data_IF_781412511404
#
_entry.id   IF_781412511404
#
_cell.length_a   1.000
_cell.length_b   1.000
_cell.length_c   1.000
_cell.angle_alpha   90.00
_cell.angle_beta   90.00
_cell.angle_gamma   90.00
#
_symmetry.space_group_name_H-M   'P 1'
#
loop_
_entity.id
_entity.type
_entity.pdbx_description
1 polymer ?
#
# COMPACT_ATOMS: atom_id res chain seq x y z
N UNK A 1 32.69 6.71 -20.59
CA UNK A 1 30.74 5.75 -21.17
C UNK A 1 30.41 5.67 -19.99
N UNK A 2 29.15 6.02 -20.54
CA UNK A 2 27.87 6.06 -19.40
C UNK A 2 27.33 5.12 -19.70
N UNK A 3 27.08 4.39 -19.00
CA UNK A 3 26.13 2.90 -19.03
C UNK A 3 24.73 3.47 -18.71
N UNK A 4 23.86 2.95 -19.02
CA UNK A 4 22.16 3.45 -18.77
C UNK A 4 21.99 2.19 -18.06
N UNK A 5 21.19 2.72 -16.71
CA UNK A 5 20.53 1.88 -16.01
C UNK A 5 19.38 1.26 -16.06
N UNK A 6 19.20 0.28 -16.41
CA UNK A 6 17.25 0.50 -16.55
C UNK A 6 16.94 0.28 -14.81
N UNK A 7 15.89 1.17 -14.66
CA UNK A 7 15.30 0.97 -13.04
C UNK A 7 14.27 0.13 -13.34
N UNK A 8 14.04 -1.35 -12.39
CA UNK A 8 13.38 -2.00 -12.50
C UNK A 8 11.68 -1.35 -12.56
N UNK A 9 10.59 -1.19 -13.17
CA UNK A 9 9.69 -1.02 -12.58
C UNK A 9 8.66 -1.67 -12.07
N UNK A 10 8.03 -1.56 -11.00
CA UNK A 10 7.00 -2.33 -9.89
C UNK A 10 5.48 -2.89 -10.88
N UNK A 11 5.28 -4.07 -11.50
CA UNK A 11 4.14 -4.12 -11.90
C UNK A 11 3.21 -5.08 -11.15
N UNK A 12 2.12 -4.85 -11.01
CA UNK A 12 1.37 -5.83 -10.50
C UNK A 12 1.46 -6.31 -8.85
N UNK A 13 1.71 -5.11 -8.37
CA UNK A 13 1.82 -4.90 -6.84
C UNK A 13 1.60 -3.76 -6.72
N UNK A 14 -0.01 -3.47 -5.54
CA UNK A 14 -0.39 -2.62 -5.22
C UNK A 14 -0.86 -2.76 -3.62
N UNK A 15 -1.38 -1.20 -3.73
CA UNK A 15 -1.67 -0.26 -2.64
C UNK A 15 -2.62 -0.45 -2.30
N UNK A 16 -3.47 -0.64 -1.28
CA UNK A 16 -4.84 -0.05 -1.37
C UNK A 16 -5.48 0.14 -0.44
N UNK A 17 -6.58 1.22 0.02
CA UNK A 17 -7.45 1.73 1.53
C UNK A 17 -8.51 1.30 1.54
N UNK A 18 -8.45 -0.10 1.96
CA UNK A 18 -9.82 -0.79 1.88
C UNK A 18 -10.55 -0.49 2.95
N UNK A 19 -12.50 -0.01 2.42
CA UNK A 19 -13.31 0.30 3.67
C UNK A 19 -13.64 -0.95 4.25
N UNK A 20 -13.72 -2.11 5.28
CA UNK A 20 -14.59 -3.19 6.03
C UNK A 20 -14.92 -3.08 7.15
N UNK A 21 -16.52 -3.57 7.24
CA UNK A 21 -16.94 -3.26 8.70
C UNK A 21 -16.04 -4.27 9.50
N UNK A 22 -16.09 -3.82 10.76
CA UNK A 22 -15.58 -4.43 11.91
C UNK A 22 -16.96 -4.92 12.82
N UNK A 23 -17.02 -6.50 12.60
CA UNK A 23 -18.02 -6.91 13.80
C UNK A 23 -17.94 -6.95 15.32
N UNK A 24 -16.40 -6.54 15.89
CA UNK A 24 -16.25 -6.37 17.36
C UNK A 24 -16.45 -5.14 17.48
N UNK A 25 -16.19 -3.77 16.99
CA UNK A 25 -16.73 -2.91 17.31
C UNK A 25 -17.96 -1.32 16.62
N UNK A 26 -18.47 -2.98 15.88
CA UNK A 26 -19.64 -2.69 14.84
C UNK A 26 -19.61 -1.00 14.16
N UNK A 27 -18.15 -0.60 13.74
CA UNK A 27 -17.49 0.40 12.67
C UNK A 27 -16.77 -0.21 11.61
N UNK A 28 -16.93 1.08 10.40
CA UNK A 28 -16.34 0.45 9.44
C UNK A 28 -15.46 1.31 9.42
N UNK A 29 -14.34 0.11 9.25
CA UNK A 29 -12.63 0.68 8.99
C UNK A 29 -12.39 1.01 8.00
N UNK A 30 -11.16 1.16 7.46
CA UNK A 30 -10.09 1.99 6.85
C UNK A 30 -9.09 0.95 6.82
N UNK A 31 -8.76 0.02 5.92
CA UNK A 31 -7.49 -0.68 6.25
C UNK A 31 -6.38 -0.91 5.08
N UNK A 32 -4.96 -0.64 5.35
CA UNK A 32 -4.23 -0.80 4.04
C UNK A 32 -4.08 -1.70 4.10
N UNK A 33 -3.41 -2.50 2.88
CA UNK A 33 -3.36 -3.61 1.95
C UNK A 33 -2.54 -3.35 1.26
N UNK A 34 -1.52 -4.10 0.88
CA UNK A 34 -0.16 -4.87 0.07
C UNK A 34 -1.13 -5.85 -0.78
N UNK A 35 -1.08 -5.75 -2.15
CA UNK A 35 -1.96 -6.78 -2.73
C UNK A 35 -0.70 -7.04 -3.75
N UNK A 36 -0.05 -8.61 -3.83
CA UNK A 36 0.38 -9.58 -4.80
C UNK A 36 0.18 -9.84 -6.00
N UNK A 37 -0.10 -9.17 -6.56
CA UNK A 37 -1.31 -9.88 -7.87
C UNK A 37 0.15 -10.57 -9.12
N UNK A 38 1.00 -10.47 -8.33
CA UNK A 38 2.92 -11.20 -9.69
C UNK A 38 1.89 -12.84 -9.46
N UNK A 39 2.87 -14.04 -10.17
CA UNK A 39 2.53 -15.25 -10.19
C UNK A 39 3.70 -16.00 -9.06
N UNK A 40 4.89 -15.01 -8.74
CA UNK A 40 6.38 -14.77 -8.38
C UNK A 40 5.70 -14.57 -6.22
N UNK A 41 6.20 -15.08 -5.55
CA UNK A 41 6.38 -14.20 -4.27
C UNK A 41 7.38 -13.46 -4.10
N UNK A 42 6.95 -12.38 -3.03
CA UNK A 42 7.94 -11.40 -3.09
C UNK A 42 8.32 -11.81 -1.62
N UNK A 43 9.52 -10.95 -1.34
CA UNK A 43 10.37 -11.81 -0.01
C UNK A 43 10.99 -10.36 0.67
N UNK A 44 10.83 -10.62 1.80
CA UNK A 44 11.86 -9.18 2.70
C UNK A 44 11.11 -8.05 2.46
N UNK A 45 9.83 -7.88 2.56
CA UNK A 45 9.03 -7.30 2.14
C UNK A 45 9.02 -6.26 3.33
N UNK A 46 9.17 -4.34 2.85
CA UNK A 46 9.33 -3.47 3.81
C UNK A 46 8.60 -2.44 3.51
N UNK A 47 7.88 -2.03 4.30
CA UNK A 47 6.51 -1.06 4.00
C UNK A 47 6.79 0.15 5.02
N UNK A 48 7.14 1.49 4.65
CA UNK A 48 7.20 2.20 5.56
C UNK A 48 5.81 3.37 4.72
N UNK A 49 5.35 3.72 5.88
CA UNK A 49 4.43 4.47 5.79
C UNK A 49 4.10 5.93 6.76
N UNK A 50 3.86 6.92 6.07
CA UNK A 50 3.03 8.78 6.85
C UNK A 50 2.52 9.85 6.08
N UNK A 51 2.11 10.20 6.84
CA UNK A 51 0.71 11.13 6.07
C UNK A 51 1.72 12.01 6.56
N UNK A 52 1.39 13.36 5.62
CA UNK A 52 1.93 14.71 5.47
C UNK A 52 1.19 15.45 4.77
N UNK A 53 1.63 16.79 4.86
CA UNK A 53 1.13 17.82 4.13
C UNK A 53 1.85 19.21 4.23
N UNK A 54 2.06 20.25 4.23
CA UNK A 54 2.87 21.56 4.13
C UNK A 54 3.14 21.92 5.37
N UNK A 55 2.12 21.37 6.09
CA UNK A 55 2.59 22.14 7.84
C UNK A 55 2.38 21.00 8.70
N UNK A 56 2.26 19.83 7.91
CA UNK A 56 1.77 18.65 9.45
C UNK A 56 2.58 17.14 8.81
N UNK A 57 2.89 16.79 10.16
CA UNK A 57 3.59 15.28 8.94
C UNK A 57 3.42 14.09 10.71
N UNK A 58 3.00 13.36 10.27
CA UNK A 58 2.72 11.94 11.08
C UNK A 58 3.84 11.21 11.49
N UNK A 59 3.38 10.48 12.79
CA UNK A 59 4.87 9.45 12.88
C UNK A 59 4.90 8.33 11.68
N UNK A 60 6.25 8.17 11.53
CA UNK A 60 6.36 7.45 10.57
C UNK A 60 6.21 6.09 10.91
N UNK A 61 5.20 5.04 9.86
CA UNK A 61 5.14 3.39 10.65
C UNK A 61 6.31 2.76 9.91
N UNK A 62 6.57 1.40 10.19
CA UNK A 62 7.53 0.38 9.60
C UNK A 62 6.85 -0.95 9.56
N UNK A 63 6.96 -1.44 8.38
CA UNK A 63 6.22 -2.89 8.61
C UNK A 63 7.42 -3.60 8.14
N UNK A 64 7.02 -5.07 8.44
CA UNK A 64 8.14 -5.84 7.58
C UNK A 64 7.22 -7.54 7.45
N UNK A 65 7.17 -7.91 5.95
CA UNK A 65 6.18 -9.54 5.97
C UNK A 65 7.88 -10.25 5.37
N UNK A 66 8.04 -11.26 6.17
CA UNK A 66 9.25 -12.10 5.32
C UNK A 66 8.77 -12.60 4.31
N UNK A 67 7.85 -13.14 3.32
CA UNK A 67 7.28 -13.38 2.09
C UNK A 67 5.66 -13.22 1.91
N UNK A 68 5.49 -12.13 0.87
CA UNK A 68 3.87 -12.21 0.75
C UNK A 68 3.93 -13.32 -1.23
N UNK A 69 3.07 -14.09 -0.34
CA UNK A 69 3.20 -15.15 -1.77
C UNK A 69 2.44 -14.45 -2.77
N UNK A 70 2.91 -15.64 -4.28
CA UNK A 70 1.61 -15.26 -5.36
C UNK A 70 0.42 -15.18 -5.31
N UNK A 71 0.32 -14.01 -5.57
CA UNK A 71 -1.36 -14.17 -6.19
C UNK A 71 -2.05 -14.32 -4.60
N UNK A 72 -1.44 -13.42 -3.46
CA UNK A 72 -2.20 -12.92 -1.90
C UNK A 72 -1.74 -11.49 -1.62
N UNK A 73 -2.45 -11.08 -0.42
CA UNK A 73 -2.43 -10.04 0.23
C UNK A 73 -2.30 -10.18 1.55
N UNK A 74 -1.86 -8.96 1.93
CA UNK A 74 -1.43 -9.02 3.49
C UNK A 74 -2.15 -7.87 4.14
N UNK A 75 -2.44 -7.13 5.40
CA UNK A 75 -2.81 -6.05 5.68
C UNK A 75 -1.61 -4.99 6.63
N UNK A 76 -1.17 -4.00 6.08
CA UNK A 76 -0.13 -3.26 6.43
C UNK A 76 -0.75 -2.44 8.01
N UNK A 77 -1.91 -1.81 7.98
CA UNK A 77 -2.31 -1.27 9.06
C UNK A 77 -3.89 -0.53 9.09
N UNK A 78 -4.07 -0.16 10.07
CA UNK A 78 -5.57 0.72 10.17
C UNK A 78 -5.00 1.56 9.52
N UNK A 79 -5.86 2.58 8.81
CA UNK A 79 -5.57 3.69 8.72
C UNK A 79 -7.05 4.68 8.83
N UNK A 80 -6.33 5.78 9.76
CA UNK A 80 -7.73 6.54 10.56
C UNK A 80 -8.23 7.70 9.70
N UNK A 81 -9.44 8.30 10.08
CA UNK A 81 -9.89 9.08 9.20
C UNK A 81 -9.04 10.04 9.50
N UNK A 82 -8.53 10.61 10.55
CA UNK A 82 -7.69 11.64 10.70
C UNK A 82 -6.74 12.09 10.04
N UNK A 83 -6.33 11.05 9.53
CA UNK A 83 -5.17 11.33 8.25
C UNK A 83 -5.66 11.28 6.50
N UNK A 84 -6.91 11.62 6.58
CA UNK A 84 -7.32 11.69 5.05
C UNK A 84 -6.94 13.01 4.66
N UNK A 85 -6.99 13.87 5.24
CA UNK A 85 -6.58 15.33 4.94
C UNK A 85 -5.08 15.18 4.37
N UNK A 86 -4.36 14.53 4.90
CA UNK A 86 -3.11 14.44 4.45
C UNK A 86 -2.81 13.68 3.19
N UNK A 87 -1.41 13.96 2.60
CA UNK A 87 -0.93 13.21 1.52
C UNK A 87 -0.58 11.41 2.62
N UNK A 88 -0.91 10.42 2.23
CA UNK A 88 -0.43 9.31 2.67
C UNK A 88 0.23 8.61 1.73
N UNK A 89 1.70 8.11 1.82
CA UNK A 89 2.63 7.63 0.95
C UNK A 89 2.78 6.07 2.08
N UNK A 90 3.20 5.13 1.32
CA UNK A 90 3.67 3.87 1.53
C UNK A 90 4.65 3.44 0.42
N UNK A 91 6.01 3.33 1.03
CA UNK A 91 7.04 2.96 0.24
C UNK A 91 7.48 1.63 0.64
N UNK A 92 7.33 0.70 -0.53
CA UNK A 92 7.48 -0.80 -0.69
C UNK A 92 9.28 -0.99 -0.70
N UNK A 93 9.34 -1.70 -0.23
CA UNK A 93 10.71 -2.50 -1.12
C UNK A 93 10.62 -3.86 -0.19
N UNK A 94 11.12 -4.40 -1.84
CA UNK A 94 10.86 -5.99 -1.71
C UNK A 94 12.21 -6.69 -2.69
N UNK A 95 12.26 -7.72 -2.45
CA UNK A 95 13.23 -8.54 -3.52
C UNK A 95 12.46 -9.71 -4.07
N UNK A 96 12.62 -9.81 -5.42
CA UNK A 96 11.86 -10.73 -6.80
C UNK A 96 12.96 -11.08 -7.31
N UNK A 97 13.20 -12.43 -6.82
CA UNK A 97 14.45 -13.44 -7.68
C UNK A 97 15.56 -12.53 -7.85
N UNK A 98 16.05 -12.35 -6.04
CA UNK A 98 16.89 -11.77 -5.91
C UNK A 98 17.92 -10.32 -6.23
N UNK A 99 16.24 -9.54 -7.09
CA UNK A 99 16.36 -8.53 -7.41
C UNK A 99 15.66 -7.41 -6.60
N UNK A 100 16.28 -6.47 -6.14
CA UNK A 100 15.53 -5.40 -5.13
C UNK A 100 14.85 -4.23 -6.39
N UNK A 101 13.64 -4.24 -5.48
CA UNK A 101 12.28 -3.42 -6.15
C UNK A 101 11.95 -2.49 -4.96
N UNK A 102 11.70 -1.22 -5.39
CA UNK A 102 11.42 0.09 -4.70
C UNK A 102 10.06 0.91 -5.76
N UNK A 103 9.17 0.38 -4.92
CA UNK A 103 7.93 1.55 -5.26
C UNK A 103 7.28 2.73 -4.03
N UNK A 104 6.89 3.73 -4.39
CA UNK A 104 5.88 4.59 -3.77
C UNK A 104 4.88 4.64 -4.00
N UNK A 105 3.99 4.50 -2.95
CA UNK A 105 2.60 4.48 -3.72
C UNK A 105 2.10 6.23 -2.72
N UNK A 106 0.94 6.40 -3.53
CA UNK A 106 0.91 7.77 -2.76
C UNK A 106 -1.26 7.89 -3.14
N UNK A 107 -1.28 8.14 -1.67
CA UNK A 107 -3.14 8.40 -1.77
C UNK A 107 -2.77 10.26 -1.31
N UNK A 108 -3.06 11.15 -2.53
CA UNK A 108 -2.83 12.20 -1.61
C UNK A 108 -4.35 12.71 -1.28
N UNK A 109 -4.02 14.06 -1.17
CA UNK A 109 -5.16 14.75 0.11
C UNK A 109 -6.09 14.48 -0.21
N UNK A 110 -7.19 14.09 0.50
CA UNK A 110 -8.76 13.82 0.71
C UNK A 110 -9.06 13.19 -0.83
N UNK A 111 -8.06 11.91 -1.14
CA UNK A 111 -8.75 11.34 -2.02
C UNK A 111 -9.64 9.53 -1.49
N UNK A 112 -9.01 9.55 -0.14
CA UNK A 112 -9.69 8.20 0.24
C UNK A 112 -11.13 8.55 0.72
N UNK A 113 -12.21 8.36 0.16
CA UNK A 113 -13.37 8.34 0.24
C UNK A 113 -14.31 7.48 -0.35
N UNK A 114 -15.39 7.46 -0.30
CA UNK A 114 -16.06 6.09 -0.71
C UNK A 114 -16.67 6.73 -2.26
N UNK A 115 -16.61 8.05 -2.68
CA UNK A 115 -17.00 8.12 -4.11
C UNK A 115 -15.15 7.77 -4.78
N UNK A 116 -14.67 7.18 -4.28
CA UNK A 116 -13.32 6.51 -4.99
C UNK A 116 -13.23 5.42 -4.98
N UNK A 117 -14.40 4.30 -4.54
CA UNK A 117 -14.34 2.97 -3.80
C UNK A 117 -14.02 2.48 -5.54
N UNK A 118 -13.36 1.04 -5.78
CA UNK A 118 -13.44 0.73 -6.74
C UNK A 118 -12.93 -0.80 -6.58
N UNK A 119 -13.25 -2.04 -7.38
CA UNK A 119 -12.69 -3.17 -6.81
C UNK A 119 -11.18 -3.52 -7.02
N UNK A 120 -10.83 -4.00 -5.98
CA UNK A 120 -9.53 -3.81 -5.45
C UNK A 120 -9.07 -5.56 -5.83
N UNK A 121 -8.10 -5.41 -6.84
CA UNK A 121 -7.23 -6.87 -7.04
C UNK A 121 -7.34 -8.11 -6.30
N UNK A 122 -7.95 -9.13 -6.46
CA UNK A 122 -8.17 -10.28 -5.58
C UNK A 122 -8.53 -10.14 -4.35
N UNK A 123 -9.08 -9.06 -4.07
CA UNK A 123 -9.98 -8.99 -2.09
C UNK A 123 -11.28 -9.34 -2.22
N UNK A 124 -12.01 -9.29 -3.78
CA UNK A 124 -13.47 -9.28 -3.77
C UNK A 124 -14.37 -7.79 -3.09
N UNK A 125 -13.01 -7.41 -2.67
CA UNK A 125 -13.40 -6.01 -1.97
C UNK A 125 -13.29 -4.55 -2.81
N UNK A 126 -13.82 -3.74 -2.12
CA UNK A 126 -13.81 -2.27 -2.58
C UNK A 126 -12.91 -1.61 -2.06
N UNK A 127 -12.28 -0.82 -2.32
CA UNK A 127 -11.35 0.36 -2.00
C UNK A 127 -10.82 0.83 -2.99
N UNK A 128 -9.91 2.11 -2.54
CA UNK A 128 -9.29 3.09 -3.14
C UNK A 128 -8.00 2.67 -3.36
N UNK A 129 -7.08 2.66 -4.32
CA UNK A 129 -5.88 2.56 -5.33
C UNK A 129 -5.01 3.65 -5.02
N UNK A 130 -4.00 3.24 -4.69
CA UNK A 130 -2.73 4.38 -4.97
C UNK A 130 -2.53 4.32 -6.34
N UNK A 131 -2.10 5.85 -6.36
CA UNK A 131 -1.11 5.98 -7.90
C UNK A 131 0.14 5.71 -7.60
#
# INVERSE_FOLDING_TARGET
MKKDIKIPIVKDVYVAIVQEYNDIYKTKDWNAYIINSKVVALETVLIVSKGYSQEKATTTMRHKLDILPAKSYAKIELVHEDVFMLNNEFRVTFFENNQLLDKTYLFKQNSINTGALQPIPLMNKEGVLAK
#
